data_IF_225607044934
#
_entry.id   IF_225607044934
#
_cell.length_a   1.000
_cell.length_b   1.000
_cell.length_c   1.000
_cell.angle_alpha   90.00
_cell.angle_beta   90.00
_cell.angle_gamma   90.00
#
_symmetry.space_group_name_H-M   'P 1'
#
loop_
_entity.id
_entity.type
_entity.pdbx_description
1 polymer ?
#
# COMPACT_ATOMS: atom_id res chain seq x y z
N UNK A 1 -5.08 -32.89 -5.97
CA UNK A 1 -5.21 -31.80 -5.75
C UNK A 1 -6.80 -31.49 -4.74
N UNK A 2 -6.61 -31.33 -3.77
CA UNK A 2 -8.11 -30.62 -3.34
C UNK A 2 -8.32 -28.72 -3.67
N UNK A 3 -10.04 -29.00 -3.97
CA UNK A 3 -10.63 -27.73 -4.60
C UNK A 3 -11.40 -27.39 -3.19
N UNK A 4 -11.14 -26.10 -3.12
CA UNK A 4 -12.42 -25.13 -1.97
C UNK A 4 -12.97 -24.33 -2.65
N UNK A 5 -14.18 -24.18 -2.68
CA UNK A 5 -14.93 -22.91 -3.32
C UNK A 5 -15.65 -22.09 -2.60
N UNK A 6 -15.56 -20.86 -2.62
CA UNK A 6 -15.79 -19.77 -1.72
C UNK A 6 -17.13 -18.62 -2.43
N UNK A 7 -18.38 -19.22 -1.65
CA UNK A 7 -19.42 -19.17 -2.36
C UNK A 7 -19.94 -18.01 -1.43
N UNK A 8 -20.31 -16.68 -1.62
CA UNK A 8 -21.38 -15.66 -0.52
C UNK A 8 -20.42 -15.29 0.66
N UNK A 9 -19.00 -15.24 0.22
CA UNK A 9 -18.35 -14.67 1.59
C UNK A 9 -18.72 -13.13 1.59
N UNK A 10 -18.68 -12.77 2.86
CA UNK A 10 -19.22 -11.26 3.29
C UNK A 10 -18.14 -10.72 3.93
N UNK A 11 -17.20 -9.68 3.79
CA UNK A 11 -16.59 -8.84 4.82
C UNK A 11 -17.10 -7.61 4.79
N UNK A 12 -17.72 -7.13 6.04
CA UNK A 12 -18.45 -6.40 6.47
C UNK A 12 -17.75 -5.49 7.89
N UNK A 13 -17.98 -3.86 7.51
CA UNK A 13 -17.78 -3.10 8.52
C UNK A 13 -18.35 -3.36 9.54
N UNK A 14 -17.55 -3.39 10.76
CA UNK A 14 -18.23 -3.49 11.97
C UNK A 14 -19.36 -2.97 12.09
N UNK A 15 -20.88 -2.96 12.89
CA UNK A 15 -21.76 -2.15 13.26
C UNK A 15 -21.82 -1.32 13.60
N UNK A 16 -20.84 -0.70 14.17
CA UNK A 16 -21.10 0.84 14.87
C UNK A 16 -20.39 1.64 14.01
N UNK A 17 -19.59 0.89 12.54
CA UNK A 17 -19.18 2.50 11.95
C UNK A 17 -19.93 2.80 10.88
N UNK A 18 -20.48 4.25 10.84
CA UNK A 18 -21.37 5.19 10.52
C UNK A 18 -20.89 4.82 8.73
N UNK A 19 -21.96 4.40 8.27
CA UNK A 19 -21.87 4.44 6.55
C UNK A 19 -21.17 3.42 6.48
N UNK A 20 -20.90 2.71 7.59
CA UNK A 20 -20.04 0.77 6.54
C UNK A 20 -21.02 0.17 5.67
N UNK A 21 -19.83 -0.53 4.80
CA UNK A 21 -19.91 -1.18 3.52
C UNK A 21 -19.86 -2.59 3.84
N UNK A 22 -20.27 -3.19 2.67
CA UNK A 22 -20.20 -4.97 2.57
C UNK A 22 -19.34 -5.09 1.26
N UNK A 23 -18.30 -6.16 1.02
CA UNK A 23 -17.51 -6.40 -0.23
C UNK A 23 -18.38 -8.38 0.00
N UNK A 24 -18.92 -8.60 -1.39
CA UNK A 24 -18.96 -9.99 -1.33
C UNK A 24 -17.91 -10.51 -2.09
N UNK A 25 -17.69 -11.87 -1.97
CA UNK A 25 -16.14 -11.94 -2.52
C UNK A 25 -16.80 -14.05 -3.07
N UNK A 26 -16.55 -14.36 -3.74
CA UNK A 26 -16.59 -15.69 -4.52
C UNK A 26 -15.16 -16.07 -5.28
N UNK A 27 -15.08 -17.12 -4.88
CA UNK A 27 -13.99 -17.86 -5.94
C UNK A 27 -13.30 -19.02 -5.43
N UNK A 28 -12.42 -19.26 -6.30
CA UNK A 28 -11.67 -21.05 -5.45
C UNK A 28 -10.24 -20.48 -4.80
N UNK A 29 -10.23 -21.92 -3.94
CA UNK A 29 -8.38 -22.33 -3.93
C UNK A 29 -8.12 -23.84 -4.33
N UNK A 30 -6.78 -23.55 -4.88
CA UNK A 30 -6.73 -24.87 -4.70
C UNK A 30 -5.59 -25.40 -3.85
N UNK A 31 -6.00 -26.56 -3.08
CA UNK A 31 -4.99 -26.93 -2.03
C UNK A 31 -3.80 -28.41 -3.00
N UNK A 32 -2.54 -28.15 -2.96
CA UNK A 32 -1.98 -29.62 -2.91
C UNK A 32 -1.24 -29.79 -1.75
N UNK A 33 -0.93 -30.92 -1.15
CA UNK A 33 -0.54 -31.19 0.25
C UNK A 33 -0.67 -30.12 1.40
N UNK A 34 -2.05 -29.68 1.78
CA UNK A 34 -2.05 -28.59 2.53
C UNK A 34 -1.39 -27.42 2.01
N UNK A 35 -0.80 -27.24 1.25
CA UNK A 35 -0.35 -25.94 0.71
C UNK A 35 -1.13 -25.40 -0.52
N UNK A 36 -1.02 -24.05 -0.74
CA UNK A 36 -2.20 -23.31 -1.24
C UNK A 36 -1.38 -23.22 -2.74
N UNK A 37 -1.54 -23.79 -3.86
CA UNK A 37 -1.12 -23.90 -4.94
C UNK A 37 -1.71 -22.52 -6.01
N UNK A 38 -2.84 -22.52 -6.03
CA UNK A 38 -3.25 -21.22 -6.82
C UNK A 38 -5.23 -20.83 -6.17
N UNK A 39 -5.02 -18.87 -6.06
CA UNK A 39 -6.31 -18.63 -5.43
C UNK A 39 -7.35 -17.85 -6.43
N UNK A 40 -8.35 -18.15 -7.06
CA UNK A 40 -9.09 -17.34 -7.89
C UNK A 40 -10.07 -16.26 -7.15
N UNK A 41 -9.99 -15.28 -6.70
CA UNK A 41 -11.27 -14.36 -6.20
C UNK A 41 -12.07 -13.27 -6.82
N UNK A 42 -13.36 -13.21 -6.48
CA UNK A 42 -13.73 -11.64 -7.29
C UNK A 42 -14.16 -11.38 -6.33
N UNK A 43 -14.47 -9.87 -6.25
CA UNK A 43 -15.27 -9.15 -4.64
C UNK A 43 -15.38 -7.98 -5.68
N UNK A 44 -17.04 -7.67 -4.89
CA UNK A 44 -17.31 -6.13 -5.43
C UNK A 44 -18.37 -5.81 -4.38
N UNK A 45 -18.66 -4.15 -4.09
CA UNK A 45 -19.33 -3.86 -2.70
C UNK A 45 -18.82 -2.45 -2.91
N UNK A 46 -19.06 -2.88 -1.29
CA UNK A 46 -18.30 -1.12 -0.68
C UNK A 46 -17.77 -1.38 0.73
N UNK A 47 -16.93 -0.61 1.04
CA UNK A 47 -16.07 -0.56 2.57
C UNK A 47 -15.42 0.29 2.52
N UNK A 48 -15.65 0.73 4.11
CA UNK A 48 -15.21 1.96 4.78
C UNK A 48 -13.71 1.16 4.93
N UNK A 49 -12.56 2.00 4.56
CA UNK A 49 -11.07 1.67 4.61
C UNK A 49 -10.57 2.60 5.85
N UNK A 50 -10.88 3.74 5.91
CA UNK A 50 -10.41 4.63 7.00
C UNK A 50 -12.43 5.30 7.34
N UNK A 51 -12.14 5.38 8.99
CA UNK A 51 -13.05 6.32 9.91
C UNK A 51 -12.54 7.03 10.72
N UNK A 52 -13.57 7.23 11.21
CA UNK A 52 -12.34 8.37 13.01
C UNK A 52 -11.78 7.78 13.83
N UNK A 53 -11.73 6.61 13.49
CA UNK A 53 -10.46 5.70 14.84
C UNK A 53 -9.36 5.65 14.22
N UNK A 54 -8.96 5.47 12.61
CA UNK A 54 -8.13 5.38 12.42
C UNK A 54 -6.96 6.21 12.47
N UNK A 55 -6.99 7.77 13.44
CA UNK A 55 -6.04 8.59 13.99
C UNK A 55 -5.42 7.97 15.30
N UNK A 56 -6.43 7.21 15.74
CA UNK A 56 -5.55 6.27 17.05
C UNK A 56 -4.71 4.89 16.78
N UNK A 57 -4.89 4.57 14.94
CA UNK A 57 -4.25 3.35 14.78
C UNK A 57 -2.91 4.12 14.05
N UNK A 58 -2.88 4.95 13.19
CA UNK A 58 -1.69 5.95 12.65
C UNK A 58 -2.42 7.04 12.77
N UNK A 59 -1.52 7.88 13.81
CA UNK A 59 -1.87 9.36 13.72
C UNK A 59 -0.98 10.38 12.83
N UNK A 60 -0.26 9.63 11.82
CA UNK A 60 0.11 10.72 11.03
C UNK A 60 -0.66 10.37 9.66
N UNK A 61 -1.13 9.24 9.19
CA UNK A 61 -2.67 9.34 7.91
C UNK A 61 -3.73 9.11 8.83
N UNK A 62 -4.81 9.69 8.53
CA UNK A 62 -6.33 9.42 9.37
C UNK A 62 -7.17 10.30 7.92
N UNK A 63 -8.40 9.63 8.54
CA UNK A 63 -9.73 10.22 7.93
C UNK A 63 -10.97 9.51 7.64
N UNK A 64 -11.48 9.74 6.84
CA UNK A 64 -12.72 9.10 6.67
C UNK A 64 -12.74 8.81 5.13
N UNK A 65 -13.02 7.38 4.75
CA UNK A 65 -13.06 7.27 3.29
C UNK A 65 -13.51 5.91 3.25
N UNK A 66 -14.26 6.21 2.58
CA UNK A 66 -15.40 4.69 1.72
C UNK A 66 -15.15 4.36 0.14
N UNK A 67 -14.77 3.38 -0.03
CA UNK A 67 -14.93 3.01 -1.43
C UNK A 67 -15.42 2.16 -1.93
N UNK A 68 -15.82 2.15 -2.97
CA UNK A 68 -16.87 1.15 -3.54
C UNK A 68 -16.09 0.35 -5.01
N UNK A 69 -16.69 -1.01 -5.54
CA UNK A 69 -16.22 -1.30 -6.32
C UNK A 69 -17.24 -0.56 -7.77
N UNK A 70 -16.38 -0.34 -9.04
CA UNK A 70 -17.19 0.38 -10.27
C UNK A 70 -17.31 -1.71 -10.92
N UNK A 71 -16.29 -2.02 -10.86
CA UNK A 71 -16.16 -3.67 -11.75
C UNK A 71 -15.77 -4.44 -10.48
N UNK A 72 -15.90 -5.76 -10.31
CA UNK A 72 -15.47 -6.98 -9.78
C UNK A 72 -13.49 -6.94 -9.68
N UNK A 73 -12.93 -6.80 -8.28
CA UNK A 73 -12.21 -6.76 -7.97
C UNK A 73 -11.68 -7.98 -7.88
N UNK A 74 -10.54 -8.02 -9.05
CA UNK A 74 -9.99 -9.89 -9.43
C UNK A 74 -8.38 -10.08 -8.57
N UNK A 75 -8.54 -10.61 -7.96
CA UNK A 75 -7.60 -11.42 -6.99
C UNK A 75 -7.09 -13.05 -7.36
N UNK A 76 -5.64 -13.10 -7.96
CA UNK A 76 -5.03 -14.30 -8.89
C UNK A 76 -3.85 -14.28 -7.53
N UNK A 77 -3.20 -15.38 -7.26
CA UNK A 77 -2.44 -16.10 -6.66
C UNK A 77 -2.06 -17.69 -7.12
N UNK A 78 -0.73 -17.66 -7.79
CA UNK A 78 -0.29 -18.96 -7.74
C UNK A 78 0.88 -18.96 -7.14
N UNK A 79 2.27 -19.90 -7.21
CA UNK A 79 3.37 -20.10 -6.53
C UNK A 79 4.41 -18.82 -7.48
N UNK A 80 4.28 -18.76 -9.02
CA UNK A 80 4.73 -17.93 -9.63
C UNK A 80 4.59 -16.59 -9.55
N UNK A 81 3.18 -16.07 -9.50
CA UNK A 81 2.83 -14.71 -9.14
C UNK A 81 1.45 -14.50 -9.06
N UNK A 82 1.27 -13.31 -8.43
CA UNK A 82 -0.05 -12.86 -7.57
C UNK A 82 -0.59 -11.47 -8.45
N UNK A 83 -1.64 -11.45 -8.70
CA UNK A 83 -2.12 -10.45 -9.51
C UNK A 83 -3.07 -9.62 -9.09
N UNK A 84 -3.36 -7.99 -8.69
CA UNK A 84 -4.56 -7.54 -8.33
C UNK A 84 -5.03 -6.51 -9.54
N UNK A 85 -6.35 -6.56 -9.69
CA UNK A 85 -6.97 -5.71 -10.33
C UNK A 85 -8.00 -5.06 -9.63
N UNK A 86 -7.95 -3.71 -9.79
CA UNK A 86 -9.51 -2.96 -8.74
C UNK A 86 -9.49 -2.03 -9.56
N UNK A 87 -10.59 -1.57 -9.88
CA UNK A 87 -11.29 -0.68 -10.01
C UNK A 87 -12.40 -0.04 -9.48
N UNK A 88 -12.27 1.19 -8.56
CA UNK A 88 -12.40 1.77 -7.31
C UNK A 88 -13.13 3.05 -7.50
N UNK A 89 -13.98 3.22 -6.78
CA UNK A 89 -15.03 4.75 -6.85
C UNK A 89 -14.84 5.28 -5.52
N UNK A 90 -13.71 6.02 -5.03
CA UNK A 90 -13.95 6.86 -4.24
C UNK A 90 -15.33 7.87 -3.80
N UNK A 91 -16.18 7.31 -2.47
CA UNK A 91 -17.51 7.75 -2.20
C UNK A 91 -17.51 9.16 -1.85
N UNK A 92 -18.22 9.57 -2.34
CA UNK A 92 -18.53 11.53 -1.72
C UNK A 92 -18.20 11.46 -0.04
N UNK A 93 -17.78 12.64 -0.06
CA UNK A 93 -17.15 13.38 1.40
C UNK A 93 -15.87 12.82 1.99
N UNK A 94 -15.23 11.97 1.06
CA UNK A 94 -13.69 11.80 1.85
C UNK A 94 -13.14 12.31 2.06
N UNK A 95 -12.30 12.12 2.95
CA UNK A 95 -11.56 12.86 3.99
C UNK A 95 -10.29 12.39 4.02
N UNK A 96 -9.18 12.74 3.65
CA UNK A 96 -7.68 12.07 4.47
C UNK A 96 -6.97 13.35 4.83
N UNK A 97 -6.31 13.07 6.07
CA UNK A 97 -5.55 14.17 6.65
C UNK A 97 -4.07 13.20 6.79
N UNK A 98 -3.42 14.22 6.32
CA UNK A 98 -1.96 13.56 6.67
C UNK A 98 -1.04 14.56 7.44
N UNK A 99 -0.32 13.81 8.97
CA UNK A 99 0.35 14.81 9.86
C UNK A 99 1.40 14.23 9.94
N UNK A 100 2.56 14.15 9.23
CA UNK A 100 4.05 13.45 9.35
C UNK A 100 4.52 13.63 10.63
N UNK A 101 4.64 12.84 11.49
CA UNK A 101 5.43 13.07 12.76
C UNK A 101 7.00 13.18 12.70
N UNK A 102 8.07 13.92 13.57
CA UNK A 102 8.95 14.03 13.33
C UNK A 102 9.62 13.14 12.59
N UNK A 103 9.52 11.84 13.33
CA UNK A 103 10.29 10.31 13.36
C UNK A 103 9.83 9.88 11.39
N UNK A 104 9.39 10.64 10.89
CA UNK A 104 8.56 10.24 9.19
C UNK A 104 9.36 11.04 8.53
N UNK A 105 10.02 11.60 8.93
CA UNK A 105 11.47 12.81 8.05
C UNK A 105 12.52 12.47 8.90
N UNK A 106 12.79 11.66 9.83
CA UNK A 106 13.94 10.76 10.21
C UNK A 106 14.55 9.82 9.60
N UNK A 107 13.02 9.01 9.29
CA UNK A 107 13.29 7.41 8.61
C UNK A 107 13.90 7.26 7.13
N UNK A 108 14.05 8.58 6.17
CA UNK A 108 14.85 8.85 5.07
C UNK A 108 15.94 8.60 5.20
N UNK A 109 16.90 8.11 6.39
CA UNK A 109 18.40 8.42 6.94
C UNK A 109 18.40 6.85 6.07
N UNK A 110 17.51 5.47 5.94
CA UNK A 110 17.69 4.23 5.71
C UNK A 110 17.87 4.11 3.72
N UNK A 111 17.86 4.99 3.31
CA UNK A 111 18.69 5.80 1.80
C UNK A 111 19.72 6.73 1.67
N UNK A 112 20.50 6.57 2.99
CA UNK A 112 21.44 7.03 2.88
C UNK A 112 22.65 6.05 3.57
N UNK A 113 23.84 5.80 3.01
CA UNK A 113 24.91 5.05 3.72
C UNK A 113 25.68 6.36 4.66
N UNK A 114 25.59 6.93 5.69
CA UNK A 114 26.46 7.49 6.63
C UNK A 114 27.71 6.66 6.59
N UNK A 115 28.79 6.76 6.23
CA UNK A 115 29.88 6.41 6.35
C UNK A 115 30.57 7.63 7.36
N UNK A 116 30.81 7.09 8.15
CA UNK A 116 31.39 8.26 9.50
C UNK A 116 32.67 8.36 9.33
N UNK A 117 33.15 9.73 8.88
CA UNK A 117 34.39 9.84 8.76
C UNK A 117 35.35 9.19 9.63
N UNK A 118 35.03 8.96 10.88
CA UNK A 118 36.07 8.33 11.79
C UNK A 118 36.32 6.74 11.31
N UNK A 119 35.12 6.40 10.85
CA UNK A 119 35.28 5.04 10.26
C UNK A 119 36.52 5.28 8.70
N UNK A 120 36.80 5.74 8.35
CA UNK A 120 37.82 6.43 6.91
C UNK A 120 39.13 7.15 7.62
N UNK A 121 40.11 5.79 7.69
CA UNK A 121 41.89 6.49 8.39
C UNK A 121 42.16 7.05 7.15
N UNK A 122 42.82 8.21 6.98
CA UNK A 122 43.33 9.42 6.38
C UNK A 122 44.00 8.37 5.04
N UNK A 123 44.94 7.53 5.82
CA UNK A 123 45.52 6.78 4.83
C UNK A 123 44.98 4.98 4.32
N UNK A 124 43.84 5.26 4.11
CA UNK A 124 42.47 4.23 3.52
C UNK A 124 43.12 4.46 1.95
N UNK A 125 43.22 3.63 1.53
CA UNK A 125 43.29 4.02 -0.16
C UNK A 125 41.74 3.40 -0.89
N UNK A 126 41.46 4.58 -2.01
CA UNK A 126 40.52 4.79 -2.56
C UNK A 126 39.50 3.18 -2.91
N UNK A 127 40.94 1.93 -3.24
CA UNK A 127 39.93 0.46 -3.24
C UNK A 127 39.64 0.11 -1.95
N UNK A 128 40.02 0.74 -1.06
CA UNK A 128 39.43 -0.08 0.37
C UNK A 128 38.52 0.01 1.04
N UNK A 129 37.76 1.93 0.67
CA UNK A 129 36.88 2.40 0.62
C UNK A 129 35.88 1.85 -0.45
N UNK A 130 36.07 1.83 -1.46
CA UNK A 130 35.67 1.09 -2.21
C UNK A 130 34.79 -0.54 -2.17
N UNK A 131 35.84 -0.96 -1.62
CA UNK A 131 35.51 -2.09 -0.80
C UNK A 131 34.31 -2.41 0.30
N UNK A 132 34.45 -1.59 1.07
CA UNK A 132 34.04 -1.58 2.30
C UNK A 132 32.05 -0.54 1.41
N UNK A 133 32.24 0.09 0.70
CA UNK A 133 31.27 0.40 0.07
C UNK A 133 30.23 -1.11 -0.70
N UNK A 134 31.38 -1.82 -1.09
CA UNK A 134 30.35 -2.91 -1.74
C UNK A 134 29.86 -3.67 -1.02
N UNK A 135 30.46 -4.30 0.50
CA UNK A 135 30.37 -4.99 1.45
C UNK A 135 28.82 -4.27 1.78
N UNK A 136 28.79 -3.27 2.22
CA UNK A 136 27.31 -2.61 2.88
C UNK A 136 26.43 -3.02 1.84
N UNK A 137 26.70 -2.86 0.45
CA UNK A 137 25.71 -3.25 -0.68
C UNK A 137 25.29 -4.43 -0.47
N UNK A 138 26.23 -5.53 -0.68
CA UNK A 138 26.04 -6.43 -0.58
C UNK A 138 25.03 -7.09 0.60
N UNK A 139 25.54 -6.54 1.53
CA UNK A 139 24.70 -7.36 2.81
C UNK A 139 23.12 -6.71 3.16
N UNK A 140 23.19 -5.50 1.96
CA UNK A 140 21.23 -4.80 1.87
C UNK A 140 21.07 -6.07 1.02
N UNK A 141 20.91 -6.32 -0.27
CA UNK A 141 20.88 -7.42 -1.20
C UNK A 141 20.71 -8.76 -0.55
N UNK A 142 21.79 -9.42 0.13
CA UNK A 142 21.16 -11.07 0.87
C UNK A 142 20.05 -10.75 2.12
N UNK A 143 19.81 -9.37 2.69
CA UNK A 143 18.53 -9.17 3.55
C UNK A 143 17.25 -9.28 2.77
N UNK A 144 17.71 -8.93 1.40
CA UNK A 144 15.95 -8.79 0.45
C UNK A 144 15.74 -9.76 -0.30
N UNK A 145 16.47 -11.10 -0.31
CA UNK A 145 16.04 -11.61 -1.01
C UNK A 145 15.27 -13.29 0.07
N UNK A 146 14.38 -12.88 0.18
CA UNK A 146 13.13 -13.75 0.15
C UNK A 146 12.68 -13.03 -1.24
N UNK A 147 12.02 -14.48 -1.92
CA UNK A 147 12.47 -14.15 -3.42
C UNK A 147 10.30 -14.67 -2.77
N UNK A 148 9.63 -13.51 -2.30
CA UNK A 148 8.56 -13.58 -2.52
C UNK A 148 8.12 -13.07 -4.37
N UNK A 149 7.27 -14.30 -4.56
CA UNK A 149 6.55 -14.51 -5.91
C UNK A 149 6.05 -13.13 -6.33
N UNK A 150 6.74 -12.71 -7.54
CA UNK A 150 6.30 -11.11 -8.24
C UNK A 150 4.58 -10.82 -8.18
N UNK A 151 3.97 -9.82 -7.71
CA UNK A 151 3.08 -9.51 -7.37
C UNK A 151 2.91 -8.01 -8.12
N UNK A 152 1.78 -8.23 -9.01
CA UNK A 152 1.41 -7.45 -9.76
C UNK A 152 -0.30 -6.84 -9.45
N UNK A 153 -0.08 -5.46 -9.59
CA UNK A 153 -1.02 -4.55 -9.18
C UNK A 153 -1.63 -3.78 -10.09
N UNK A 154 -2.77 -3.37 -10.74
CA UNK A 154 -3.58 -2.76 -11.72
C UNK A 154 -4.54 -2.14 -10.77
N UNK A 155 -4.61 -0.69 -10.15
CA UNK A 155 -5.30 -0.12 -9.85
C UNK A 155 -6.23 1.19 -10.05
N UNK A 156 -7.27 1.49 -10.45
CA UNK A 156 -8.14 2.45 -10.82
C UNK A 156 -8.51 3.36 -9.94
N UNK A 157 -8.66 4.44 -9.51
CA UNK A 157 -9.38 5.03 -8.64
C UNK A 157 -9.96 6.52 -9.17
N UNK A 158 -11.25 6.26 -9.37
CA UNK A 158 -12.19 7.25 -9.52
C UNK A 158 -12.70 8.14 -8.30
N UNK A 159 -12.53 9.53 -8.58
CA UNK A 159 -13.25 10.20 -6.95
C UNK A 159 -13.90 10.69 -8.02
N UNK A 160 -15.21 10.83 -7.39
CA UNK A 160 -16.69 11.12 -8.05
C UNK A 160 -17.09 12.72 -7.79
N UNK A 161 -16.90 13.20 -6.93
CA UNK A 161 -16.65 14.25 -6.08
C UNK A 161 -15.33 14.63 -5.61
N UNK A 162 -14.88 15.98 -5.19
CA UNK A 162 -13.56 16.70 -4.64
C UNK A 162 -13.87 15.86 -3.56
N UNK A 163 -12.73 15.10 -3.16
CA UNK A 163 -12.04 14.50 -2.05
C UNK A 163 -11.34 15.54 -1.19
N UNK A 164 -11.65 15.74 -0.07
CA UNK A 164 -10.69 16.70 0.86
C UNK A 164 -9.46 16.44 1.32
N UNK A 165 -8.36 16.39 0.99
CA UNK A 165 -7.03 16.52 1.42
C UNK A 165 -6.25 17.49 2.34
N UNK A 166 -6.12 17.20 3.98
CA UNK A 166 -5.34 17.93 4.64
C UNK A 166 -3.84 17.73 5.25
N UNK A 167 -3.31 18.33 4.70
CA UNK A 167 -1.59 18.31 5.16
C UNK A 167 -1.43 19.29 6.48
N UNK A 168 -1.05 18.44 7.56
CA UNK A 168 -0.72 19.25 8.73
C UNK A 168 0.70 19.47 8.70
N UNK A 169 1.01 20.78 8.30
CA UNK A 169 2.27 21.50 8.37
C UNK A 169 3.31 21.71 9.58
N UNK A 170 2.42 22.51 10.35
CA UNK A 170 2.36 22.37 11.94
C UNK A 170 1.86 22.62 12.87
N UNK A 171 1.68 21.59 14.10
CA UNK A 171 0.73 20.95 15.34
C UNK A 171 0.68 22.34 15.45
N UNK A 172 2.14 22.95 15.97
CA UNK A 172 2.25 23.83 16.91
C UNK A 172 1.88 25.45 16.60
N UNK A 173 2.19 25.57 15.60
CA UNK A 173 1.45 27.02 14.38
C UNK A 173 -0.28 26.76 14.38
N UNK A 174 -0.48 25.19 14.65
CA UNK A 174 -1.93 24.60 13.54
C UNK A 174 -1.82 25.16 12.19
N UNK A 175 -0.99 25.32 11.32
CA UNK A 175 -1.03 25.28 10.03
C UNK A 175 -1.52 23.80 9.48
N UNK A 176 -2.43 24.15 8.69
CA UNK A 176 -2.44 23.12 7.37
C UNK A 176 -2.99 23.61 6.38
N UNK A 177 -2.50 22.51 5.23
CA UNK A 177 -2.63 22.80 3.97
C UNK A 177 -4.10 22.16 3.21
N UNK A 178 -5.08 22.61 3.30
CA UNK A 178 -5.99 21.95 2.12
C UNK A 178 -6.08 21.77 1.16
N UNK A 179 -6.22 20.74 0.31
CA UNK A 179 -6.68 20.52 -1.32
C UNK A 179 -7.52 19.82 -1.60
N UNK A 180 -8.21 19.91 -2.62
CA UNK A 180 -9.25 18.84 -2.97
C UNK A 180 -8.78 18.21 -4.30
N UNK A 181 -9.02 17.00 -4.45
CA UNK A 181 -8.39 16.26 -5.85
C UNK A 181 -9.67 15.62 -6.23
N UNK A 182 -9.89 15.72 -7.44
CA UNK A 182 -11.10 14.99 -8.26
C UNK A 182 -10.09 14.82 -9.67
N UNK A 183 -10.91 13.32 -10.18
CA UNK A 183 -10.57 13.13 -11.50
C UNK A 183 -10.37 11.46 -11.30
N UNK A 184 -9.06 11.25 -12.26
CA UNK A 184 -9.27 9.69 -12.41
C UNK A 184 -7.10 9.08 -12.28
N UNK A 185 -7.39 8.26 -11.47
CA UNK A 185 -5.95 8.28 -10.91
C UNK A 185 -5.76 6.34 -11.08
N UNK A 186 -4.52 6.19 -11.61
CA UNK A 186 -4.16 4.70 -12.18
C UNK A 186 -2.83 4.80 -11.22
N UNK A 187 -2.67 3.52 -10.67
CA UNK A 187 -1.55 2.89 -10.12
C UNK A 187 -1.39 1.82 -10.52
N UNK A 188 -0.23 1.42 -11.20
CA UNK A 188 0.29 -0.21 -11.40
C UNK A 188 1.69 -0.50 -11.29
N UNK A 189 1.71 -1.54 -10.74
CA UNK A 189 3.14 -2.43 -10.41
C UNK A 189 3.25 -3.24 -11.14
N UNK A 190 4.17 -3.55 -11.77
CA UNK A 190 4.53 -4.59 -12.75
C UNK A 190 6.30 -4.92 -12.65
N UNK A 191 6.31 -5.91 -12.60
CA UNK A 191 7.72 -6.31 -12.55
C UNK A 191 8.72 -5.88 -11.12
N UNK A 192 7.47 -5.10 -10.19
CA UNK A 192 8.48 -4.63 -9.16
C UNK A 192 8.85 -3.44 -9.48
N UNK A 193 8.28 -2.65 -10.33
CA UNK A 193 8.21 -1.13 -11.52
C UNK A 193 6.94 -0.29 -10.96
N UNK A 194 6.75 0.20 -10.01
CA UNK A 194 5.14 1.16 -10.01
C UNK A 194 5.40 2.47 -11.44
N UNK A 195 4.29 2.41 -11.86
CA UNK A 195 3.74 3.38 -12.51
C UNK A 195 2.37 4.23 -11.86
N UNK A 196 2.38 5.67 -12.04
CA UNK A 196 1.63 6.31 -11.78
C UNK A 196 1.04 7.34 -13.08
N UNK A 197 -0.30 7.37 -13.10
CA UNK A 197 -1.20 8.35 -13.88
C UNK A 197 -2.11 8.82 -13.13
N UNK A 198 -2.39 10.22 -13.46
CA UNK A 198 -3.13 11.08 -13.59
C UNK A 198 -3.82 11.77 -14.46
N UNK A 199 -5.41 11.65 -14.17
CA UNK A 199 -5.79 13.17 -14.85
C UNK A 199 -7.11 14.33 -14.02
#
# INVERSE_FOLDING_TARGET
NSKMILSDFNLKNEPNIKNGGTIRANGEFVLHNFEIESINLNASGSLKILDARSRSIDPALFGDITVRTRNDILFTFSKDRSYLNADLILARDASITYSPTQSAFSNESDKFVYIFKSAINEDMSKKEIDSLIQVAVIKKEEMETETTAPFDLDLKIEVEDEAKVVFVLSREFKQNLTAYLGGNFEYSVVNDIPVTRGE
#
